data_IF_130099784490
#
_entry.id   IF_130099784490
#
_cell.length_a   1.000
_cell.length_b   1.000
_cell.length_c   1.000
_cell.angle_alpha   90.00
_cell.angle_beta   90.00
_cell.angle_gamma   90.00
#
_symmetry.space_group_name_H-M   'P 1'
#
loop_
_entity.id
_entity.type
_entity.pdbx_description
1 polymer ?
#
# COMPACT_ATOMS: atom_id res chain seq x y z
N UNK A 1 8.51 -7.58 9.92
CA UNK A 1 8.65 -9.07 9.57
C UNK A 1 10.14 -9.36 9.26
N UNK A 2 10.81 -10.14 9.29
CA UNK A 2 11.59 -10.92 8.93
C UNK A 2 11.76 -11.25 7.55
N UNK A 3 10.78 -11.15 7.09
CA UNK A 3 10.19 -11.37 5.38
C UNK A 3 10.27 -10.34 4.57
N UNK A 4 10.51 -9.14 5.39
CA UNK A 4 10.92 -7.68 4.39
C UNK A 4 12.09 -7.91 3.57
N UNK A 5 12.38 -7.16 2.35
CA UNK A 5 13.01 -7.09 1.14
C UNK A 5 14.22 -6.46 2.01
N UNK A 6 15.61 -7.57 2.21
CA UNK A 6 17.02 -7.10 2.50
C UNK A 6 17.27 -5.55 1.94
N UNK A 7 17.33 -4.95 0.92
CA UNK A 7 17.13 -3.53 1.04
C UNK A 7 16.46 -2.17 1.79
N UNK A 8 15.28 -3.20 2.03
CA UNK A 8 14.57 -2.16 3.46
C UNK A 8 15.31 -2.31 4.96
N UNK A 9 15.46 -3.30 5.17
CA UNK A 9 16.55 -3.59 5.92
C UNK A 9 17.53 -2.60 6.51
N UNK A 10 17.99 -3.35 4.87
CA UNK A 10 19.92 -2.12 5.02
C UNK A 10 19.51 -1.13 5.59
N UNK A 11 18.74 0.11 4.60
CA UNK A 11 18.78 1.35 4.74
C UNK A 11 18.07 1.94 5.70
N UNK A 12 17.11 1.29 7.04
CA UNK A 12 16.95 1.28 8.06
C UNK A 12 18.17 1.09 9.00
N UNK A 13 19.00 0.38 8.75
CA UNK A 13 20.52 0.25 9.77
C UNK A 13 21.26 1.37 8.92
N UNK A 14 21.34 1.92 7.86
CA UNK A 14 22.23 3.01 7.49
C UNK A 14 21.42 4.90 7.71
N UNK A 15 20.15 4.11 8.04
CA UNK A 15 19.74 5.41 8.58
C UNK A 15 19.98 5.71 9.90
N UNK A 16 20.27 4.90 10.63
CA UNK A 16 21.30 5.06 12.44
C UNK A 16 19.65 4.00 13.06
N UNK A 17 19.10 3.11 12.19
CA UNK A 17 17.58 2.50 13.48
C UNK A 17 18.66 1.01 13.97
N UNK A 18 18.48 0.83 15.03
CA UNK A 18 17.69 -0.17 15.77
C UNK A 18 16.81 -1.32 15.22
N UNK A 19 17.27 -2.27 14.37
CA UNK A 19 16.41 -3.14 13.48
C UNK A 19 15.92 -4.08 14.60
N UNK A 20 14.76 -4.39 14.46
CA UNK A 20 14.22 -5.26 15.73
C UNK A 20 13.18 -6.03 14.58
N UNK A 21 13.86 -7.47 13.83
CA UNK A 21 13.06 -8.19 13.58
C UNK A 21 12.33 -9.33 13.98
N UNK A 22 10.86 -9.90 13.50
CA UNK A 22 10.55 -10.20 14.33
C UNK A 22 9.50 -11.40 12.98
N UNK A 23 9.05 -13.01 14.10
CA UNK A 23 8.28 -13.28 12.47
C UNK A 23 6.91 -12.81 12.01
N UNK A 24 6.80 -13.61 10.61
CA UNK A 24 5.80 -13.12 9.71
C UNK A 24 4.82 -14.00 10.39
N UNK A 25 3.84 -13.15 10.98
CA UNK A 25 2.86 -13.70 11.67
C UNK A 25 1.83 -12.86 11.64
N UNK A 26 0.17 -13.23 11.54
CA UNK A 26 -1.12 -12.82 11.46
C UNK A 26 -1.43 -11.42 12.51
N UNK A 27 -2.38 -10.40 12.33
CA UNK A 27 -2.16 -9.51 13.92
C UNK A 27 -2.53 -10.03 14.52
N UNK A 28 -3.65 -10.98 14.75
CA UNK A 28 -4.25 -11.99 16.33
C UNK A 28 -2.57 -12.39 17.03
N UNK A 29 -2.26 -12.72 16.76
CA UNK A 29 -0.75 -13.43 17.50
C UNK A 29 -0.15 -12.00 17.84
N UNK A 30 0.37 -12.35 19.06
CA UNK A 30 0.66 -11.48 20.09
C UNK A 30 2.41 -11.55 19.65
N UNK A 31 2.60 -12.31 18.50
CA UNK A 31 4.19 -11.95 18.63
C UNK A 31 4.24 -11.26 16.88
N UNK A 32 2.49 -10.69 16.75
CA UNK A 32 2.91 -9.83 15.50
C UNK A 32 3.56 -8.68 15.60
N UNK A 33 4.69 -8.28 14.75
CA UNK A 33 5.53 -7.07 14.65
C UNK A 33 4.55 -5.55 15.54
N UNK A 34 3.38 -5.21 15.07
CA UNK A 34 2.53 -3.88 15.58
C UNK A 34 2.32 -4.60 17.22
N UNK A 35 2.01 -5.57 17.72
CA UNK A 35 1.90 -5.82 19.34
C UNK A 35 3.18 -5.82 19.72
N UNK A 36 4.53 -6.38 19.38
CA UNK A 36 6.16 -6.33 19.78
C UNK A 36 5.83 -4.61 19.70
N UNK A 37 6.04 -3.80 18.67
CA UNK A 37 6.45 -2.48 19.15
C UNK A 37 6.02 -1.78 19.57
N UNK A 38 4.54 -2.03 20.23
CA UNK A 38 4.04 -1.64 21.20
C UNK A 38 4.31 -1.67 22.58
N UNK A 39 4.54 -3.02 23.35
CA UNK A 39 5.40 -3.75 23.93
C UNK A 39 6.75 -3.30 24.50
N UNK A 40 7.58 -2.89 23.13
CA UNK A 40 9.02 -2.45 23.02
C UNK A 40 8.84 -0.87 23.51
N UNK A 41 7.96 -0.36 22.82
CA UNK A 41 7.59 1.26 23.54
C UNK A 41 7.43 1.10 24.84
N UNK A 42 6.47 0.34 25.65
CA UNK A 42 6.33 0.15 26.63
C UNK A 42 7.55 0.14 27.43
N UNK A 43 8.08 -0.91 27.09
CA UNK A 43 9.58 -0.77 28.21
C UNK A 43 10.64 0.05 28.01
N UNK A 44 10.58 0.75 26.76
CA UNK A 44 11.79 1.55 26.60
C UNK A 44 11.60 3.27 27.40
N UNK A 45 9.94 2.94 27.12
CA UNK A 45 9.45 4.31 27.97
C UNK A 45 9.72 4.39 29.56
N UNK A 46 9.57 3.13 30.15
CA UNK A 46 10.40 3.11 31.41
C UNK A 46 11.74 3.13 31.77
N UNK A 47 12.44 3.08 30.83
CA UNK A 47 14.29 2.61 31.17
C UNK A 47 14.67 3.63 30.21
N UNK A 48 14.25 4.35 29.23
CA UNK A 48 14.89 5.77 28.82
C UNK A 48 14.68 6.63 29.10
N UNK A 49 15.58 8.13 29.31
CA UNK A 49 15.81 9.48 29.87
C UNK A 49 14.81 10.12 29.54
N UNK A 50 14.87 9.97 28.32
CA UNK A 50 13.75 10.60 27.17
C UNK A 50 12.05 10.43 27.21
N UNK A 51 12.46 8.69 27.46
CA UNK A 51 11.03 7.59 26.43
C UNK A 51 11.06 6.76 25.72
N UNK A 52 9.86 6.69 25.32
CA UNK A 52 9.86 6.25 23.65
C UNK A 52 7.91 6.60 23.38
N UNK A 53 8.54 6.89 22.18
CA UNK A 53 7.06 6.50 21.22
C UNK A 53 6.54 6.40 20.58
N UNK A 54 5.37 4.98 20.68
CA UNK A 54 4.75 4.33 19.58
C UNK A 54 3.65 4.88 18.58
N UNK A 55 4.49 5.14 17.33
CA UNK A 55 4.01 6.29 16.39
C UNK A 55 2.58 5.90 16.38
N UNK A 56 2.03 4.11 16.03
CA UNK A 56 0.88 3.60 15.98
C UNK A 56 -0.17 3.77 14.48
N UNK A 57 1.17 3.98 13.45
CA UNK A 57 0.53 4.37 12.16
C UNK A 57 -0.81 3.68 11.70
N UNK A 58 -1.54 2.38 12.16
CA UNK A 58 -2.51 2.05 11.86
C UNK A 58 -3.77 2.55 12.32
N UNK A 59 -3.65 2.98 13.31
CA UNK A 59 -5.01 3.20 14.29
C UNK A 59 -5.18 4.47 14.47
N UNK A 60 -3.73 5.30 14.99
CA UNK A 60 -3.32 6.96 14.89
C UNK A 60 -3.92 7.66 13.82
N UNK A 61 -5.23 8.55 13.94
CA UNK A 61 -5.52 8.62 12.75
C UNK A 61 -5.19 10.67 12.51
N UNK A 62 -3.81 10.77 13.17
CA UNK A 62 -3.00 11.82 12.75
C UNK A 62 -2.64 11.25 11.17
N UNK A 63 -2.38 10.03 10.81
CA UNK A 63 -2.07 9.30 9.67
C UNK A 63 -2.66 9.64 8.38
N UNK A 64 -3.90 9.78 8.44
CA UNK A 64 -5.22 9.90 7.68
C UNK A 64 -5.47 11.68 7.56
N UNK A 65 -5.23 12.17 9.09
CA UNK A 65 -5.36 13.33 8.97
C UNK A 65 -4.31 14.17 7.79
N UNK A 66 -2.74 13.78 7.83
CA UNK A 66 -1.92 14.18 6.98
C UNK A 66 -2.65 14.04 5.80
N UNK A 67 -2.64 13.07 5.05
CA UNK A 67 -3.33 13.03 4.20
C UNK A 67 -4.56 14.07 3.69
N UNK A 68 -5.26 13.90 4.18
CA UNK A 68 -6.26 15.09 4.26
C UNK A 68 -6.49 16.15 4.29
N UNK A 69 -5.03 16.71 4.93
CA UNK A 69 -4.55 18.15 4.84
C UNK A 69 -3.72 18.17 3.80
N UNK A 70 -3.09 17.28 3.53
CA UNK A 70 -2.21 17.76 2.29
C UNK A 70 -2.08 16.88 0.47
N UNK A 71 -2.11 15.75 0.67
CA UNK A 71 -2.14 14.61 -0.16
C UNK A 71 -3.47 15.39 -1.29
N UNK A 72 -4.38 15.31 -0.28
CA UNK A 72 -5.78 15.01 -0.91
C UNK A 72 -5.77 16.53 -1.79
N UNK A 73 -5.84 17.51 -0.91
CA UNK A 73 -5.51 18.98 -1.54
C UNK A 73 -5.05 19.48 -2.76
N UNK A 74 -3.62 18.47 -2.45
CA UNK A 74 -2.73 19.19 -3.54
C UNK A 74 -2.99 17.93 -5.18
N UNK A 75 -3.50 16.91 -4.47
CA UNK A 75 -4.45 16.45 -5.99
C UNK A 75 -5.44 16.91 -6.54
N UNK A 76 -6.24 17.44 -6.00
CA UNK A 76 -7.57 18.50 -5.84
C UNK A 76 -6.41 19.66 -7.25
N UNK A 77 -5.65 20.98 -6.82
CA UNK A 77 -5.09 21.59 -7.03
C UNK A 77 -4.34 21.26 -8.44
N UNK A 78 -3.17 19.88 -8.51
CA UNK A 78 -2.88 19.84 -9.72
C UNK A 78 -3.87 19.18 -10.88
N UNK A 79 -4.62 18.63 -10.55
CA UNK A 79 -5.87 18.52 -11.27
C UNK A 79 -6.94 19.55 -11.76
N UNK A 80 -6.84 20.73 -11.40
CA UNK A 80 -7.80 22.19 -11.26
C UNK A 80 -8.68 21.54 -11.00
N UNK A 81 -9.20 20.76 -10.12
CA UNK A 81 -10.42 20.17 -9.74
C UNK A 81 -11.04 18.78 -10.52
N UNK A 82 -10.16 18.24 -11.64
CA UNK A 82 -10.52 17.66 -12.34
C UNK A 82 -10.94 16.33 -12.41
N UNK A 83 -10.87 15.95 -11.27
CA UNK A 83 -10.66 14.22 -10.73
C UNK A 83 -11.93 13.67 -10.27
N UNK A 84 -12.45 12.90 -11.08
CA UNK A 84 -13.29 12.07 -10.87
C UNK A 84 -13.19 10.72 -10.47
N UNK A 85 -11.72 9.85 -10.32
CA UNK A 85 -11.47 8.91 -9.58
C UNK A 85 -10.39 8.86 -8.90
N UNK A 86 -10.21 8.27 -7.76
CA UNK A 86 -8.73 8.24 -7.11
C UNK A 86 -8.92 6.91 -6.51
N UNK A 87 -7.69 5.74 -6.35
CA UNK A 87 -7.68 4.86 -6.14
C UNK A 87 -6.34 4.50 -5.25
N UNK A 88 -5.84 3.38 -4.37
CA UNK A 88 -4.83 2.98 -4.36
C UNK A 88 -4.94 2.14 -3.15
N UNK A 89 -3.82 0.95 -3.17
CA UNK A 89 -3.53 0.11 -2.43
C UNK A 89 -3.60 0.67 -0.74
N UNK A 90 -4.07 -0.33 -0.08
CA UNK A 90 -4.26 0.15 1.52
C UNK A 90 -2.96 -0.93 2.29
N UNK A 91 -2.44 -0.20 3.10
CA UNK A 91 -1.02 -0.89 4.50
C UNK A 91 -1.73 -0.14 5.50
N UNK A 92 -1.62 0.89 5.97
CA UNK A 92 -2.20 1.52 7.09
C UNK A 92 -3.73 1.84 6.65
N UNK A 93 -4.21 2.31 5.52
CA UNK A 93 -5.30 3.58 5.30
C UNK A 93 -5.35 4.71 5.11
N UNK A 94 -4.15 5.32 5.73
CA UNK A 94 -3.84 6.80 5.75
C UNK A 94 -4.45 7.35 4.67
N UNK A 95 -3.39 7.02 3.68
CA UNK A 95 -3.70 7.81 1.89
C UNK A 95 -4.69 7.35 1.56
N UNK A 96 -5.23 6.36 1.70
CA UNK A 96 -6.95 6.33 0.82
C UNK A 96 -7.96 6.93 1.88
N UNK A 97 -8.05 6.79 2.94
CA UNK A 97 -9.07 7.36 3.50
C UNK A 97 -8.52 8.82 3.65
N UNK A 98 -7.73 9.53 3.83
CA UNK A 98 -7.01 10.74 3.79
C UNK A 98 -7.73 11.94 3.04
N UNK A 99 -7.06 11.00 1.65
CA UNK A 99 -7.36 11.74 0.40
C UNK A 99 -9.11 11.34 0.03
N UNK A 100 -9.26 10.64 0.09
CA UNK A 100 -11.06 10.17 -0.06
C UNK A 100 -12.04 11.81 0.98
N UNK A 101 -11.64 11.37 1.62
CA UNK A 101 -12.66 12.74 2.85
C UNK A 101 -11.88 13.87 2.15
N UNK A 102 -10.92 14.37 1.63
CA UNK A 102 -10.72 15.67 1.29
C UNK A 102 -11.44 15.92 -0.36
N UNK A 103 -11.16 15.18 -0.98
CA UNK A 103 -11.52 15.38 -2.20
C UNK A 103 -13.19 15.05 -2.67
N UNK A 104 -13.61 14.18 -1.47
CA UNK A 104 -15.27 14.48 -1.45
C UNK A 104 -15.67 15.44 -0.56
N UNK A 105 -15.16 15.94 0.05
CA UNK A 105 -15.73 17.37 0.40
C UNK A 105 -15.78 18.18 -0.40
N UNK A 106 -14.80 18.02 -1.54
CA UNK A 106 -15.42 19.23 -2.54
C UNK A 106 -15.89 18.91 -3.55
N UNK A 107 -15.93 17.25 -3.77
CA UNK A 107 -16.97 16.78 -4.96
C UNK A 107 -17.20 15.35 -4.65
N UNK A 108 -18.82 14.96 -3.77
CA UNK A 108 -18.85 14.15 -3.76
C UNK A 108 -19.29 13.00 -4.53
N UNK A 109 -19.50 13.03 -6.31
CA UNK A 109 -19.59 12.49 -7.04
C UNK A 109 -18.30 11.67 -7.36
N UNK A 110 -16.87 12.37 -7.13
CA UNK A 110 -15.56 11.09 -7.09
C UNK A 110 -15.96 10.00 -6.58
N UNK A 111 -15.21 8.80 -7.55
CA UNK A 111 -15.40 7.57 -7.09
C UNK A 111 -14.13 7.52 -6.15
N UNK A 112 -14.19 6.51 -5.39
CA UNK A 112 -13.05 6.18 -4.37
C UNK A 112 -12.96 4.23 -4.46
N UNK A 113 -11.79 4.15 -5.08
CA UNK A 113 -11.32 2.86 -6.10
C UNK A 113 -10.21 2.45 -4.55
N UNK A 114 -10.31 1.07 -4.44
CA UNK A 114 -9.63 0.40 -3.61
C UNK A 114 -8.57 -0.49 -4.58
N UNK A 115 -7.48 -0.83 -4.47
CA UNK A 115 -6.69 -1.61 -5.42
C UNK A 115 -6.18 -2.59 -4.03
N UNK A 116 -6.74 -4.27 -3.89
CA UNK A 116 -6.31 -4.76 -3.26
C UNK A 116 -5.48 -6.43 -3.49
N UNK A 117 -4.40 -6.79 -3.07
CA UNK A 117 -3.80 -7.32 -3.34
C UNK A 117 -4.21 -8.89 -2.80
N UNK A 118 -4.15 -9.91 -3.88
CA UNK A 118 -4.30 -11.47 -2.82
C UNK A 118 -3.70 -11.83 -1.59
N UNK A 119 -4.30 -12.18 -0.57
CA UNK A 119 -3.73 -12.49 0.87
C UNK A 119 -4.65 -11.27 1.55
N UNK A 120 -5.27 -10.10 0.97
CA UNK A 120 -5.55 -9.28 1.84
C UNK A 120 -7.26 -9.40 2.32
N UNK A 121 -7.78 -8.86 2.75
CA UNK A 121 -9.04 -9.23 3.70
C UNK A 121 -9.94 -7.72 3.17
N UNK A 122 -9.58 -6.57 2.77
CA UNK A 122 -10.33 -5.25 2.47
C UNK A 122 -11.28 -5.69 0.90
N UNK A 123 -10.67 -6.35 0.36
CA UNK A 123 -11.59 -6.35 -1.58
C UNK A 123 -12.99 -7.02 -0.86
N UNK A 124 -12.79 -8.81 -0.20
CA UNK A 124 -14.12 -9.33 0.13
C UNK A 124 -14.34 -8.35 1.06
N UNK A 125 -13.77 -7.67 2.35
CA UNK A 125 -15.07 -6.49 3.14
C UNK A 125 -15.46 -5.19 2.39
N UNK A 126 -15.28 -4.64 0.91
CA UNK A 126 -15.99 -4.00 0.59
C UNK A 126 -16.60 -4.42 -0.27
N UNK A 127 -16.99 -5.35 -0.87
CA UNK A 127 -17.46 -5.79 -1.94
C UNK A 127 -19.14 -7.09 -1.44
N UNK A 128 -18.29 -7.59 -0.07
CA UNK A 128 -19.03 -8.77 0.04
C UNK A 128 -19.84 -8.44 1.74
N UNK A 129 -19.04 -7.53 2.47
CA UNK A 129 -19.17 -7.42 4.26
C UNK A 129 -18.39 -8.37 4.60
N UNK A 130 -17.29 -8.88 4.41
CA UNK A 130 -16.82 -10.15 5.22
C UNK A 130 -15.07 -10.03 5.18
N UNK A 131 -14.56 -9.87 6.55
CA UNK A 131 -12.87 -9.42 6.58
C UNK A 131 -12.43 -10.93 6.04
N UNK A 132 -13.06 -11.07 4.76
CA UNK A 132 -11.58 -12.87 4.19
C UNK A 132 -10.23 -13.00 3.47
N UNK A 133 -9.42 -13.30 3.65
CA UNK A 133 -8.33 -13.04 3.20
C UNK A 133 -8.13 -14.48 2.24
N UNK A 134 -7.77 -14.52 1.31
CA UNK A 134 -7.50 -15.12 0.21
C UNK A 134 -6.02 -15.22 -0.84
N UNK A 135 -5.71 -15.94 -0.79
CA UNK A 135 -4.62 -16.46 -1.83
C UNK A 135 -3.30 -15.38 -1.10
N UNK A 136 -1.99 -15.20 -1.70
CA UNK A 136 -1.11 -14.61 -1.53
C UNK A 136 -0.65 -14.02 -2.61
N UNK A 137 0.58 -12.54 -2.28
CA UNK A 137 1.17 -11.98 -3.25
C UNK A 137 2.42 -11.57 -2.32
N UNK A 138 3.68 -11.10 -3.84
CA UNK A 138 4.64 -10.58 -3.31
C UNK A 138 4.81 -9.50 -3.32
N UNK A 139 3.94 -8.93 -3.18
CA UNK A 139 3.66 -7.19 -2.64
C UNK A 139 3.85 -7.42 -1.27
N UNK A 140 4.71 -6.21 -0.76
CA UNK A 140 5.06 -6.18 0.64
C UNK A 140 4.36 -4.35 0.86
N UNK A 141 4.32 -4.17 2.22
CA UNK A 141 4.17 -3.02 2.49
C UNK A 141 2.34 -2.61 2.39
N UNK A 142 1.85 -3.37 1.76
CA UNK A 142 0.31 -3.89 1.32
C UNK A 142 -0.50 -4.67 1.56
N UNK A 143 -2.46 -5.14 1.64
CA UNK A 143 -2.37 -5.93 2.04
C UNK A 143 -3.29 -5.88 3.51
N UNK A 144 -4.34 -5.79 4.01
CA UNK A 144 -4.94 -5.64 5.45
C UNK A 144 -5.64 -6.36 5.59
N UNK A 145 -5.75 -6.81 6.99
CA UNK A 145 -6.64 -8.26 7.30
C UNK A 145 -7.36 -7.65 8.25
N UNK A 146 -7.21 -6.28 8.43
CA UNK A 146 -8.30 -5.84 9.28
C UNK A 146 -8.98 -4.53 8.97
N UNK A 147 -9.69 -4.12 9.48
CA UNK A 147 -10.32 -2.63 9.70
C UNK A 147 -9.42 -1.55 10.52
N UNK A 148 -8.77 -0.84 9.89
CA UNK A 148 -7.35 0.23 11.02
C UNK A 148 -8.59 1.30 11.26
N UNK A 149 -7.80 1.75 12.19
CA UNK A 149 -8.27 2.84 13.27
C UNK A 149 -8.43 4.50 11.59
N UNK A 150 -7.52 4.48 10.67
CA UNK A 150 -7.04 4.98 9.68
C UNK A 150 -8.70 4.91 8.89
N UNK A 151 -9.39 3.59 8.49
CA UNK A 151 -10.35 3.69 7.33
C UNK A 151 -11.95 3.52 8.30
N UNK A 152 -12.06 3.71 9.42
CA UNK A 152 -13.00 3.96 10.12
C UNK A 152 -13.92 4.88 9.46
N UNK A 153 -15.28 4.91 8.52
CA UNK A 153 -16.04 5.50 8.17
C UNK A 153 -15.80 5.85 6.86
N UNK A 154 -14.95 5.12 6.28
CA UNK A 154 -14.48 4.96 4.47
C UNK A 154 -15.61 4.52 4.14
N UNK A 155 -15.89 4.67 3.18
CA UNK A 155 -16.68 4.37 1.94
C UNK A 155 -15.59 3.70 0.79
N UNK A 156 -15.58 2.75 0.06
CA UNK A 156 -15.27 2.34 -1.44
C UNK A 156 -16.45 2.00 -2.61
N UNK A 157 -15.94 2.71 -3.25
CA UNK A 157 -17.22 2.62 -4.78
C UNK A 157 -16.74 1.56 -5.49
N UNK A 158 -15.63 1.08 -5.94
CA UNK A 158 -15.03 0.36 -6.51
C UNK A 158 -14.12 -0.71 -5.80
N UNK A 159 -14.13 -1.69 -5.19
CA UNK A 159 -13.18 -2.53 -4.59
C UNK A 159 -13.00 -4.01 -5.78
N UNK A 160 -11.34 -3.74 -6.11
CA UNK A 160 -10.54 -4.50 -6.84
C UNK A 160 -9.33 -5.50 -6.12
N UNK A 161 -9.87 -7.07 -6.24
CA UNK A 161 -8.23 -7.64 -5.84
C UNK A 161 -7.80 -7.58 -7.67
N UNK A 162 -6.34 -7.33 -7.15
CA UNK A 162 -5.45 -7.43 -8.38
C UNK A 162 -3.94 -8.35 -7.90
N UNK A 163 -4.19 -9.20 -8.92
CA UNK A 163 -3.31 -10.66 -8.69
C UNK A 163 -1.89 -10.25 -9.55
N UNK A 164 -1.06 -10.73 -8.76
CA UNK A 164 0.08 -10.21 -9.01
C UNK A 164 0.88 -10.35 -10.87
N UNK A 165 0.30 -11.62 -11.24
CA UNK A 165 -0.01 -12.12 -12.60
C UNK A 165 -0.41 -10.73 -13.53
N UNK A 166 -1.04 -9.58 -12.93
CA UNK A 166 -1.63 -8.44 -13.45
C UNK A 166 -0.66 -6.92 -13.21
N UNK A 167 -0.25 -7.17 -11.71
CA UNK A 167 0.40 -5.87 -11.36
C UNK A 167 2.15 -6.28 -11.78
N UNK A 168 2.45 -7.16 -11.87
CA UNK A 168 3.99 -7.48 -12.23
C UNK A 168 4.00 -6.67 -13.28
N UNK A 169 3.39 -7.39 -14.35
CA UNK A 169 3.87 -6.71 -15.93
C UNK A 169 3.79 -5.44 -15.80
N UNK A 170 2.72 -4.46 -15.19
CA UNK A 170 2.26 -3.09 -15.33
C UNK A 170 3.93 -2.57 -14.52
N UNK A 171 4.45 -2.78 -13.71
CA UNK A 171 5.39 -2.38 -13.07
C UNK A 171 6.74 -2.72 -14.00
N UNK A 172 6.89 -3.51 -15.37
CA UNK A 172 7.94 -3.57 -16.25
C UNK A 172 7.69 -2.95 -17.46
N UNK A 173 6.20 -2.53 -17.51
CA UNK A 173 5.89 -1.26 -18.20
C UNK A 173 5.82 -0.37 -18.40
N UNK A 174 5.90 0.10 -17.04
CA UNK A 174 6.60 1.56 -16.29
C UNK A 174 7.56 1.82 -15.94
N UNK A 175 8.46 0.51 -16.29
CA UNK A 175 10.10 0.83 -16.35
C UNK A 175 9.90 1.48 -17.76
N UNK A 176 9.68 0.54 -18.83
CA UNK A 176 10.22 0.41 -20.08
C UNK A 176 9.86 1.39 -21.01
N UNK A 177 8.29 1.95 -20.60
CA UNK A 177 7.44 3.00 -21.25
C UNK A 177 7.48 4.12 -20.76
N UNK A 178 7.83 4.47 -19.44
CA UNK A 178 7.62 5.71 -18.87
C UNK A 178 8.87 5.60 -17.66
N UNK A 179 9.93 4.82 -18.16
CA UNK A 179 11.38 5.22 -17.37
C UNK A 179 11.27 5.34 -15.78
N UNK A 180 10.14 4.36 -15.29
CA UNK A 180 9.37 4.71 -13.48
C UNK A 180 10.54 3.04 -13.34
N UNK A 181 11.12 3.01 -12.39
CA UNK A 181 11.88 2.21 -11.55
C UNK A 181 10.86 1.87 -10.31
N UNK A 182 9.80 1.38 -10.26
CA UNK A 182 8.55 1.23 -9.28
C UNK A 182 8.52 -0.42 -8.31
N UNK A 183 8.22 0.20 -7.05
CA UNK A 183 7.40 -1.00 -6.23
C UNK A 183 6.63 -1.99 -6.70
N UNK A 184 6.49 -3.08 -6.03
CA UNK A 184 5.09 -3.81 -6.85
C UNK A 184 3.66 -3.16 -6.37
N UNK A 185 3.97 -2.43 -5.30
CA UNK A 185 2.69 -1.40 -4.86
C UNK A 185 1.66 -0.38 -5.98
N UNK A 186 3.44 -0.09 -6.51
CA UNK A 186 3.28 0.67 -7.97
C UNK A 186 2.39 0.00 -8.71
N UNK A 187 2.40 -0.76 -9.32
CA UNK A 187 2.27 -2.19 -10.20
C UNK A 187 0.54 -2.27 -9.90
N UNK A 188 0.20 -2.95 -8.31
CA UNK A 188 -1.20 -2.99 -7.85
C UNK A 188 -2.08 -1.74 -8.51
N UNK A 189 -1.76 -0.50 -7.82
CA UNK A 189 -1.99 0.77 -7.89
C UNK A 189 -2.47 1.09 -9.32
N UNK A 190 -1.61 1.21 -10.04
CA UNK A 190 -1.80 1.25 -11.77
C UNK A 190 -2.57 0.45 -12.06
N UNK A 191 -2.42 -0.76 -11.99
CA UNK A 191 -3.61 -2.13 -12.65
C UNK A 191 -4.96 -1.89 -11.94
N UNK A 192 -4.91 -0.90 -10.72
CA UNK A 192 -5.98 -0.71 -10.45
C UNK A 192 -6.86 0.34 -10.87
N UNK A 193 -5.97 1.43 -11.19
CA UNK A 193 -6.01 2.92 -11.82
C UNK A 193 -6.71 2.40 -13.51
N UNK A 194 -5.81 1.33 -14.36
CA UNK A 194 -6.84 1.06 -15.38
C UNK A 194 -7.87 0.09 -15.18
N UNK A 195 -8.32 -0.34 -14.19
CA UNK A 195 -9.89 -0.87 -14.12
C UNK A 195 -10.81 -0.01 -13.72
N UNK A 196 -10.09 1.01 -12.95
CA UNK A 196 -11.28 2.09 -12.45
C UNK A 196 -11.53 3.38 -13.19
N UNK A 197 -10.43 2.91 -14.69
CA UNK A 197 -10.53 3.80 -15.67
C UNK A 197 -11.68 3.73 -16.39
N UNK A 198 -11.69 2.34 -16.98
CA UNK A 198 -12.83 1.43 -17.49
C UNK A 198 -14.20 1.47 -16.95
N UNK A 199 -13.94 1.41 -15.69
CA UNK A 199 -15.07 1.21 -15.18
C UNK A 199 -16.32 3.29 -15.70
N UNK A 200 -15.29 3.84 -15.40
CA UNK A 200 -15.59 5.32 -15.49
C UNK A 200 -15.88 5.51 -16.97
N UNK A 201 -15.20 5.00 -17.99
CA UNK A 201 -15.32 5.13 -19.81
C UNK A 201 -14.18 6.35 -19.76
N UNK A 202 -14.55 6.98 -20.96
CA UNK A 202 -13.45 7.52 -21.78
C UNK A 202 -14.01 9.37 -21.12
N UNK A 203 -12.88 9.90 -21.18
CA UNK A 203 -13.08 11.81 -20.66
C UNK A 203 -12.84 11.73 -19.37
N UNK A 204 -12.94 10.91 -18.62
CA UNK A 204 -12.61 10.84 -16.95
C UNK A 204 -11.08 11.00 -16.24
N UNK A 205 -11.00 11.30 -15.87
CA UNK A 205 -9.47 11.85 -14.85
C UNK A 205 -9.52 11.12 -13.52
N UNK A 206 -8.64 9.81 -13.23
CA UNK A 206 -8.55 8.93 -12.56
C UNK A 206 -7.25 8.90 -11.70
N UNK A 207 -6.77 9.32 -10.61
CA UNK A 207 -5.30 9.70 -9.83
C UNK A 207 -5.42 8.48 -8.68
N UNK A 208 -4.11 7.64 -8.95
CA UNK A 208 -3.32 6.97 -8.22
C UNK A 208 -2.43 7.52 -7.47
N UNK A 209 -1.64 6.26 -6.89
CA UNK A 209 0.12 6.66 -6.37
C UNK A 209 0.98 5.92 -6.58
N UNK A 210 2.37 6.09 -6.97
CA UNK A 210 3.35 5.65 -7.45
C UNK A 210 3.77 5.63 -5.98
N UNK A 211 3.78 4.66 -5.37
CA UNK A 211 4.50 4.38 -3.63
C UNK A 211 6.06 4.52 -3.62
N UNK A 212 6.49 3.79 -3.63
CA UNK A 212 7.92 4.29 -3.90
C UNK A 212 9.35 3.11 -4.68
N UNK A 213 10.55 3.24 -4.43
CA UNK A 213 11.45 3.15 -5.68
C UNK A 213 11.38 1.59 -5.63
N UNK A 214 11.65 0.87 -7.02
CA UNK A 214 12.03 -0.50 -7.22
C UNK A 214 13.38 -1.34 -6.41
N UNK A 215 14.45 0.18 -6.25
CA UNK A 215 15.19 0.05 -5.96
C UNK A 215 15.29 -1.03 -4.29
N UNK A 216 14.15 -0.73 -4.10
CA UNK A 216 13.52 -1.24 -2.61
C UNK A 216 13.46 -3.02 -2.63
N UNK A 217 13.41 -3.69 -3.86
CA UNK A 217 13.26 -4.38 -3.66
C UNK A 217 14.26 -5.31 -5.23
N UNK A 218 14.85 -5.25 -5.32
CA UNK A 218 15.89 -5.84 -6.40
C UNK A 218 16.19 -7.43 -6.13
N UNK A 219 15.94 -7.38 -4.74
CA UNK A 219 16.17 -9.33 -4.37
C UNK A 219 15.24 -9.39 -4.60
N UNK A 220 14.15 -9.16 -4.66
CA UNK A 220 12.27 -9.62 -5.00
C UNK A 220 11.76 -9.41 -6.67
N UNK A 221 11.15 -8.26 -6.59
CA UNK A 221 10.68 -7.85 -7.64
C UNK A 221 11.44 -7.47 -9.19
N UNK A 222 12.94 -7.36 -8.88
CA UNK A 222 13.57 -7.28 -10.03
C UNK A 222 14.56 -8.50 -9.99
N UNK A 223 14.51 -9.70 -9.85
CA UNK A 223 15.16 -10.46 -10.00
C UNK A 223 14.25 -11.67 -10.42
N UNK A 224 14.95 -12.36 -11.56
CA UNK A 224 14.21 -13.51 -12.61
C UNK A 224 13.92 -14.83 -11.74
N UNK A 225 14.90 -14.82 -10.69
CA UNK A 225 15.03 -16.50 -9.95
C UNK A 225 14.05 -16.49 -9.27
N UNK A 226 13.89 -15.57 -8.66
CA UNK A 226 12.81 -14.93 -7.51
C UNK A 226 11.29 -14.94 -8.29
N UNK A 227 11.22 -14.38 -9.30
CA UNK A 227 9.59 -14.28 -9.84
C UNK A 227 9.37 -15.65 -10.35
N UNK A 228 10.45 -16.55 -10.96
CA UNK A 228 10.24 -17.89 -11.81
C UNK A 228 9.97 -19.02 -10.13
N UNK A 229 10.48 -19.11 -9.33
CA UNK A 229 10.50 -19.40 -8.59
C UNK A 229 9.02 -19.20 -7.28
N UNK A 230 8.09 -18.17 -8.03
CA UNK A 230 6.83 -17.43 -7.63
C UNK A 230 5.98 -18.18 -8.80
N UNK A 231 6.30 -18.38 -10.01
CA UNK A 231 5.23 -18.84 -11.06
C UNK A 231 4.62 -17.37 -11.94
N UNK A 232 5.59 -16.08 -11.45
CA UNK A 232 5.48 -15.44 -12.30
C UNK A 232 6.06 -14.41 -13.43
N UNK A 233 5.45 -14.11 -14.44
CA UNK A 233 6.04 -13.96 -15.34
C UNK A 233 7.48 -12.72 -15.13
N UNK A 234 8.29 -13.22 -16.41
CA UNK A 234 9.69 -12.40 -16.21
C UNK A 234 10.32 -12.05 -17.52
N UNK A 235 10.09 -10.71 -17.77
CA UNK A 235 10.62 -9.90 -19.05
C UNK A 235 11.63 -10.28 -19.67
N UNK A 236 12.22 -10.82 -20.88
CA UNK A 236 13.33 -10.94 -21.80
C UNK A 236 14.55 -9.90 -21.10
N UNK A 237 14.50 -8.97 -21.18
CA UNK A 237 15.44 -7.75 -21.40
C UNK A 237 15.91 -7.82 -19.37
N UNK A 238 15.00 -8.61 -18.34
CA UNK A 238 15.34 -8.81 -17.42
C UNK A 238 16.28 -10.12 -16.70
N UNK A 239 16.03 -11.07 -18.09
CA UNK A 239 16.99 -11.94 -18.42
C UNK A 239 18.61 -11.57 -18.69
N UNK A 240 18.92 -11.02 -18.87
CA UNK A 240 20.23 -10.03 -19.66
C UNK A 240 21.41 -10.04 -18.26
#
# INVERSE_FOLDING_TARGET
PETQSQEKKDMLRLCGAELKEVPAVPYKDPNNYVHVSGRLAEELNQSEPNGAIWARQFDNQANRRGHYETTGPEIWRQTDGKVDGFICAVGTGGTLAGVAMALKERNPEIKIGLADPPGAALYNYYANGELKAEGSSISEGIGQGRITGNLEELTVDFPFQIPDEESVPVTFDLLRHEGFVMGASSGVNVAGAKRLAKELGPGHTVVTILCDWGTRYVSKLWNPTFLRDKGLPVPDWLEK
#
